data_IF_458571563527
#
_entry.id   IF_458571563527
#
_cell.length_a   1.000
_cell.length_b   1.000
_cell.length_c   1.000
_cell.angle_alpha   90.00
_cell.angle_beta   90.00
_cell.angle_gamma   90.00
#
_symmetry.space_group_name_H-M   'P 1'
#
loop_
_entity.id
_entity.type
_entity.pdbx_description
1 polymer ?
#
# COMPACT_ATOMS: atom_id res chain seq x y z
N UNK A 1 9.27 -4.21 -16.54
CA UNK A 1 9.00 -3.87 -14.98
C UNK A 1 9.19 -2.18 -14.74
N UNK A 2 8.09 -1.61 -13.99
CA UNK A 2 8.59 -0.41 -13.88
C UNK A 2 9.41 -0.30 -13.08
N UNK A 3 9.87 1.26 -12.88
CA UNK A 3 10.67 1.52 -12.09
C UNK A 3 10.51 2.73 -11.19
N UNK A 4 10.80 2.28 -9.74
CA UNK A 4 10.24 3.22 -8.56
C UNK A 4 11.56 2.72 -7.55
N UNK A 5 11.32 3.57 -6.58
CA UNK A 5 11.96 3.33 -5.44
C UNK A 5 11.23 2.76 -4.31
N UNK A 6 11.97 1.14 -4.08
CA UNK A 6 10.97 0.05 -3.37
C UNK A 6 11.08 1.01 -1.69
N UNK A 7 9.85 0.80 -1.04
CA UNK A 7 10.13 1.25 0.76
C UNK A 7 9.06 0.83 1.11
N UNK A 8 8.29 0.16 0.94
CA UNK A 8 7.00 -0.58 1.91
C UNK A 8 6.88 -1.77 1.32
N UNK A 9 6.38 -2.67 2.22
CA UNK A 9 5.96 -3.63 2.16
C UNK A 9 4.26 -4.14 2.60
N UNK A 10 3.26 -4.27 2.41
CA UNK A 10 2.26 -4.26 2.94
C UNK A 10 1.74 -5.84 3.19
N UNK A 11 0.70 -5.66 4.55
CA UNK A 11 0.02 -7.09 4.95
C UNK A 11 -0.74 -6.49 5.60
N UNK A 12 -2.13 -7.68 5.08
CA UNK A 12 -3.25 -7.64 5.78
C UNK A 12 -3.05 -8.25 7.35
N UNK A 13 -3.74 -7.96 7.99
CA UNK A 13 -3.72 -8.33 9.47
C UNK A 13 -5.67 -8.48 10.07
N UNK A 14 -5.73 -9.20 10.64
CA UNK A 14 -7.14 -9.92 11.35
C UNK A 14 -7.41 -8.40 12.54
N UNK A 15 -6.04 -8.10 13.39
CA UNK A 15 -5.93 -7.40 14.36
C UNK A 15 -4.82 -6.60 14.37
N UNK A 16 -5.08 -5.34 14.09
CA UNK A 16 -3.97 -4.47 13.76
C UNK A 16 -3.05 -3.87 15.02
N UNK A 17 -3.67 -3.89 16.59
CA UNK A 17 -2.63 -4.06 17.48
C UNK A 17 -1.96 -5.12 17.67
N UNK A 18 -2.79 -6.14 17.83
CA UNK A 18 -1.81 -7.30 17.52
C UNK A 18 -1.08 -7.67 16.94
N UNK A 19 -0.70 -7.60 15.49
CA UNK A 19 0.13 -7.36 14.62
C UNK A 19 1.23 -6.20 14.95
N UNK A 20 1.11 -5.45 15.58
CA UNK A 20 1.72 -3.70 15.74
C UNK A 20 2.84 -4.40 17.37
N UNK A 21 2.24 -5.28 18.13
CA UNK A 21 2.57 -6.06 19.16
C UNK A 21 3.53 -6.91 18.87
N UNK A 22 3.26 -7.90 18.15
CA UNK A 22 3.80 -9.06 17.05
C UNK A 22 5.49 -8.34 16.34
N UNK A 23 5.35 -6.98 16.09
CA UNK A 23 6.55 -6.24 15.18
C UNK A 23 7.47 -5.94 16.33
N UNK A 24 7.02 -5.13 17.70
CA UNK A 24 7.66 -4.59 18.80
C UNK A 24 8.21 -5.76 19.75
N UNK A 25 7.73 -6.97 19.34
CA UNK A 25 8.38 -8.39 20.37
C UNK A 25 9.32 -8.39 19.55
N UNK A 26 9.90 -8.02 18.02
CA UNK A 26 10.73 -8.62 17.71
C UNK A 26 12.05 -7.94 17.34
N UNK A 27 11.63 -6.33 17.68
CA UNK A 27 12.44 -5.22 17.15
C UNK A 27 11.96 -3.94 18.04
N UNK A 28 13.02 -3.21 18.16
CA UNK A 28 12.46 -1.37 18.68
C UNK A 28 11.82 -1.02 17.05
N UNK A 29 10.90 -0.45 17.20
CA UNK A 29 9.97 -0.12 16.25
C UNK A 29 9.44 1.25 16.38
N UNK A 30 9.96 1.62 17.46
CA UNK A 30 9.27 3.16 17.93
C UNK A 30 7.61 3.37 18.37
N UNK A 31 7.21 4.36 18.64
CA UNK A 31 5.91 4.72 19.07
C UNK A 31 5.15 4.83 17.69
N UNK A 32 3.97 3.83 17.12
CA UNK A 32 3.08 3.27 15.86
C UNK A 32 1.91 3.61 16.57
N UNK A 33 0.90 4.69 15.52
CA UNK A 33 -0.54 4.69 15.78
C UNK A 33 -0.96 4.17 14.72
N UNK A 34 -2.43 3.75 14.94
CA UNK A 34 -2.99 2.98 13.94
C UNK A 34 -4.12 4.54 13.86
N UNK A 35 -3.89 4.53 12.33
CA UNK A 35 -5.33 5.31 11.78
C UNK A 35 -6.19 5.29 11.03
N UNK A 36 -7.92 5.46 11.26
CA UNK A 36 -8.74 5.14 10.21
C UNK A 36 -8.96 6.17 8.77
N UNK A 37 -8.69 5.34 7.89
CA UNK A 37 -9.03 5.49 6.30
C UNK A 37 -10.22 4.90 5.88
N UNK A 38 -10.76 6.02 5.30
CA UNK A 38 -12.21 5.71 4.22
C UNK A 38 -12.18 6.46 3.11
N UNK A 39 -11.91 5.63 1.99
CA UNK A 39 -11.93 6.87 0.29
C UNK A 39 -12.24 6.02 -0.90
N UNK A 40 -12.63 6.80 -1.62
CA UNK A 40 -13.52 6.57 -3.13
C UNK A 40 -12.41 5.94 -4.06
N UNK A 41 -12.08 4.60 -4.25
CA UNK A 41 -10.75 3.91 -5.46
C UNK A 41 -11.48 3.92 -6.73
N UNK A 42 -11.29 4.23 -7.72
CA UNK A 42 -11.12 3.96 -9.06
C UNK A 42 -11.08 2.19 -9.41
N UNK A 43 -11.27 1.30 -9.78
CA UNK A 43 -11.09 -0.19 -10.31
C UNK A 43 -11.76 -0.19 -11.75
N UNK A 44 -11.80 -1.20 -12.39
CA UNK A 44 -12.11 -1.69 -13.99
C UNK A 44 -14.05 -1.99 -13.49
N UNK A 45 -14.20 -2.13 -12.28
CA UNK A 45 -15.60 -2.14 -12.16
C UNK A 45 -16.23 -1.08 -11.78
N UNK A 46 -15.38 0.32 -11.84
CA UNK A 46 -16.07 1.57 -11.18
C UNK A 46 -15.42 1.96 -10.24
N UNK A 47 -16.00 2.98 -9.17
CA UNK A 47 -15.75 3.93 -8.01
C UNK A 47 -16.33 2.83 -7.05
N UNK A 48 -15.27 2.15 -5.73
CA UNK A 48 -15.35 1.57 -5.25
C UNK A 48 -15.31 2.18 -3.61
N UNK A 49 -15.95 2.06 -2.29
CA UNK A 49 -15.53 2.35 -1.26
C UNK A 49 -14.57 1.69 -0.12
N UNK A 50 -13.70 1.92 -0.28
CA UNK A 50 -12.35 0.74 0.72
C UNK A 50 -12.47 1.76 2.31
N UNK A 51 -12.48 0.89 2.86
CA UNK A 51 -12.27 1.53 4.55
C UNK A 51 -11.15 0.69 5.26
N UNK A 52 -10.33 1.49 6.01
CA UNK A 52 -9.21 0.42 6.45
C UNK A 52 -8.57 0.77 7.51
N UNK A 53 -8.13 0.48 8.74
CA UNK A 53 -7.08 1.18 9.72
C UNK A 53 -5.38 0.69 8.96
N UNK A 54 -5.43 1.61 9.50
CA UNK A 54 -3.48 1.36 9.30
C UNK A 54 -2.69 1.66 9.99
N UNK A 55 -1.45 1.11 9.98
CA UNK A 55 -0.14 1.32 10.85
C UNK A 55 1.17 0.99 9.79
N UNK A 56 2.30 2.27 10.17
CA UNK A 56 3.19 2.23 9.75
C UNK A 56 4.10 1.95 10.61
N UNK A 57 5.09 0.79 10.42
CA UNK A 57 6.20 0.33 10.98
C UNK A 57 7.72 0.27 10.41
N UNK A 58 8.24 1.51 11.05
CA UNK A 58 9.32 1.68 10.17
C UNK A 58 10.84 0.48 10.72
N UNK A 59 11.08 -0.59 9.61
CA UNK A 59 12.19 -1.33 10.33
C UNK A 59 13.43 -0.82 9.09
N UNK A 60 14.21 -0.24 9.86
CA UNK A 60 15.57 0.48 8.75
C UNK A 60 14.23 1.12 7.82
N UNK A 61 15.14 0.94 6.66
CA UNK A 61 14.54 2.09 5.50
C UNK A 61 13.58 1.21 4.67
N UNK A 62 12.91 0.27 5.80
CA UNK A 62 11.87 -0.21 5.16
C UNK A 62 10.57 0.14 5.73
N UNK A 63 9.30 -0.02 5.29
CA UNK A 63 8.11 0.31 6.40
C UNK A 63 7.41 -0.78 5.80
N UNK A 64 6.81 -1.17 6.98
CA UNK A 64 5.54 -2.21 6.85
C UNK A 64 4.37 -2.13 7.05
N UNK A 65 3.44 -1.18 6.04
CA UNK A 65 1.71 -1.39 6.33
C UNK A 65 1.29 -2.36 6.64
N UNK A 66 0.49 -1.92 7.82
CA UNK A 66 -0.29 -2.94 8.64
C UNK A 66 -1.64 -2.33 8.22
N UNK A 67 -2.63 -3.27 7.27
CA UNK A 67 -3.64 -3.09 7.00
C UNK A 67 -5.06 -4.03 7.71
N UNK A 68 -5.70 -3.61 8.44
CA UNK A 68 -6.95 -3.74 8.94
C UNK A 68 -8.37 -3.59 8.02
N UNK A 69 -9.10 -4.43 7.56
CA UNK A 69 -10.00 -4.28 6.63
C UNK A 69 -11.25 -3.55 6.98
N UNK A 70 -11.87 -2.79 7.05
CA UNK A 70 -13.13 -2.69 8.33
C UNK A 70 -14.28 -2.93 6.74
N UNK A 71 -14.40 -2.52 5.51
CA UNK A 71 -15.12 -2.71 4.43
C UNK A 71 -14.19 -2.59 3.28
N UNK A 72 -14.60 -3.72 2.16
CA UNK A 72 -13.51 -3.57 0.81
C UNK A 72 -14.78 -3.97 -0.38
N UNK A 73 -15.00 -3.26 -0.50
CA UNK A 73 -16.23 -2.90 -1.63
C UNK A 73 -15.45 -3.33 -3.39
N UNK A 74 -13.93 -3.43 -3.34
CA UNK A 74 -13.21 -3.39 -4.49
C UNK A 74 -12.65 -5.05 -4.79
N UNK A 75 -12.88 -5.71 -2.99
CA UNK A 75 -12.83 -7.11 -3.26
C UNK A 75 -10.86 -7.23 -3.06
N UNK A 76 -9.75 -6.47 -3.28
CA UNK A 76 -8.64 -6.64 -3.94
C UNK A 76 -8.06 -6.51 -2.39
N UNK A 77 -8.45 -6.49 -1.34
CA UNK A 77 -7.55 -6.62 -0.34
C UNK A 77 -8.37 -7.77 0.42
N UNK A 78 -8.77 -8.50 -0.14
CA UNK A 78 -9.56 -10.18 0.26
C UNK A 78 -8.22 -10.91 -0.46
N UNK A 79 -7.59 -10.96 -1.41
CA UNK A 79 -6.73 -11.35 -2.36
C UNK A 79 -5.37 -11.06 -1.56
N UNK A 80 -4.91 -12.38 -0.92
CA UNK A 80 -3.44 -12.84 -0.07
C UNK A 80 -3.89 -14.52 0.09
N UNK A 81 -2.37 -14.42 0.79
CA UNK A 81 -2.25 -16.11 0.72
C UNK A 81 -2.17 -15.86 2.69
N UNK A 82 -3.19 -16.55 3.14
CA UNK A 82 -3.10 -16.82 4.60
C UNK A 82 -1.67 -17.71 4.92
N UNK A 83 -1.34 -17.22 5.33
CA UNK A 83 -0.36 -18.36 5.72
C UNK A 83 -0.13 -18.57 7.54
N UNK A 84 -1.12 -18.76 8.45
CA UNK A 84 -1.28 -18.75 9.69
C UNK A 84 -0.73 -17.77 10.32
N UNK A 85 -0.07 -17.29 9.79
CA UNK A 85 0.33 -16.17 11.30
C UNK A 85 -0.09 -14.72 11.21
N UNK A 86 0.01 -13.62 11.75
CA UNK A 86 -0.41 -12.60 11.80
C UNK A 86 -0.64 -11.88 10.75
N UNK A 87 0.30 -11.90 10.34
CA UNK A 87 0.92 -10.82 8.82
C UNK A 87 0.34 -11.61 7.53
N UNK A 88 -0.12 -11.07 6.67
CA UNK A 88 -0.20 -11.94 5.15
C UNK A 88 0.08 -10.58 4.07
N UNK A 89 1.39 -11.48 3.75
CA UNK A 89 1.46 -10.40 2.39
C UNK A 89 0.35 -10.15 1.85
N UNK A 90 0.36 -8.65 1.14
CA UNK A 90 -0.50 -8.25 0.28
C UNK A 90 0.17 -7.53 -1.11
N UNK A 91 1.30 -6.77 -0.77
CA UNK A 91 1.63 -6.14 -2.26
C UNK A 91 3.22 -5.45 -1.65
N UNK A 92 3.79 -5.00 -2.58
CA UNK A 92 5.18 -4.39 -2.29
C UNK A 92 4.62 -3.19 -2.95
N UNK A 93 5.28 -1.71 -2.31
CA UNK A 93 5.08 -0.28 -3.01
C UNK A 93 6.20 0.66 -2.69
N UNK A 94 6.51 0.68 -4.65
CA UNK A 94 7.30 1.79 -4.74
C UNK A 94 6.91 3.25 -5.06
N UNK A 95 7.98 3.93 -4.43
CA UNK A 95 7.72 5.35 -4.73
C UNK A 95 8.20 5.83 -5.96
N UNK A 96 7.63 6.85 -7.26
CA UNK A 96 7.78 7.21 -8.31
C UNK A 96 8.36 8.60 -8.17
N UNK A 97 9.17 9.68 -8.94
CA UNK A 97 9.13 11.04 -8.41
C UNK A 97 8.66 11.47 -9.26
N UNK A 98 7.76 10.66 -10.55
CA UNK A 98 7.14 12.03 -11.21
C UNK A 98 6.01 11.45 -11.75
N UNK A 99 4.65 10.82 -11.16
CA UNK A 99 3.33 10.58 -11.67
C UNK A 99 2.89 10.52 -13.30
N UNK A 100 3.25 11.55 -13.79
CA UNK A 100 2.88 11.63 -15.11
C UNK A 100 3.52 10.59 -16.21
N UNK A 101 4.75 11.00 -16.00
CA UNK A 101 5.80 9.92 -16.54
C UNK A 101 5.82 8.51 -15.90
N UNK A 102 4.62 8.44 -14.88
CA UNK A 102 4.76 7.21 -14.74
C UNK A 102 3.55 6.70 -15.37
N UNK A 103 2.56 7.05 -15.04
CA UNK A 103 1.66 7.16 -15.90
C UNK A 103 1.42 6.73 -17.49
N UNK A 104 2.06 7.76 -17.73
CA UNK A 104 2.64 7.42 -19.06
C UNK A 104 3.11 5.84 -19.69
N UNK A 105 4.22 5.62 -18.93
CA UNK A 105 4.51 3.77 -18.77
C UNK A 105 3.65 3.07 -18.37
N UNK A 106 2.82 3.03 -17.50
CA UNK A 106 1.91 2.37 -17.13
C UNK A 106 1.09 1.53 -18.45
N UNK A 107 0.63 2.48 -19.62
CA UNK A 107 0.24 2.47 -19.94
C UNK A 107 0.55 1.87 -21.62
N UNK A 108 2.17 1.60 -21.35
CA UNK A 108 2.92 0.89 -21.98
C UNK A 108 3.27 -1.01 -21.76
N UNK A 109 2.74 -1.35 -20.40
CA UNK A 109 2.99 -2.27 -19.84
C UNK A 109 1.68 -3.46 -19.81
N UNK A 110 1.77 -4.69 -19.63
CA UNK A 110 0.96 -5.67 -19.48
C UNK A 110 -0.33 -5.83 -18.50
N UNK A 111 0.80 -5.75 -17.20
CA UNK A 111 -0.28 -5.86 -15.67
C UNK A 111 -1.47 -4.52 -16.09
N UNK A 112 -2.34 -5.42 -15.78
CA UNK A 112 -3.56 -4.38 -15.28
C UNK A 112 -3.78 -3.38 -14.38
N UNK A 113 -4.26 -2.32 -14.10
CA UNK A 113 -4.27 -1.36 -13.01
C UNK A 113 -5.55 -1.98 -12.63
N UNK A 114 -5.53 -2.55 -11.36
CA UNK A 114 -6.88 -2.99 -10.83
C UNK A 114 -7.33 -1.75 -9.47
N UNK A 115 -6.78 -1.07 -9.20
CA UNK A 115 -7.14 -0.12 -8.08
C UNK A 115 -6.48 1.44 -8.36
N UNK A 116 -6.92 2.39 -8.53
CA UNK A 116 -6.06 3.73 -8.83
C UNK A 116 -6.64 4.79 -8.11
N UNK A 117 -5.91 5.60 -7.15
CA UNK A 117 -6.51 7.37 -6.77
C UNK A 117 -5.18 8.11 -7.45
N UNK A 118 -5.91 9.23 -7.73
CA UNK A 118 -5.04 10.36 -8.87
C UNK A 118 -5.50 11.34 -9.28
N UNK A 119 -6.87 11.73 -8.66
CA UNK A 119 -7.42 13.15 -8.50
C UNK A 119 -5.93 14.50 -8.88
N UNK A 120 -6.63 15.36 -9.47
CA UNK A 120 -5.87 16.69 -9.86
C UNK A 120 -6.12 17.01 -8.23
N UNK A 121 -4.71 17.42 -7.85
CA UNK A 121 -4.23 18.04 -6.36
C UNK A 121 -3.96 17.38 -5.15
N UNK A 122 -3.99 16.05 -5.89
CA UNK A 122 -3.95 14.97 -4.36
C UNK A 122 -2.37 15.18 -3.79
N UNK A 123 -2.49 15.62 -2.79
CA UNK A 123 -1.08 15.13 -2.16
C UNK A 123 -0.34 13.86 -2.22
N UNK A 124 -1.14 12.89 -2.26
CA UNK A 124 -0.82 11.58 -2.61
C UNK A 124 -1.17 10.83 -3.69
N UNK A 125 -1.12 9.80 -4.61
CA UNK A 125 -1.42 9.17 -5.55
C UNK A 125 -0.48 7.88 -5.75
N UNK A 126 -1.22 6.87 -5.96
CA UNK A 126 -1.10 5.61 -6.08
C UNK A 126 -1.88 4.71 -7.43
N UNK A 127 -1.53 3.63 -7.39
CA UNK A 127 -1.92 2.77 -8.40
C UNK A 127 -2.00 1.51 -7.84
N UNK A 128 -2.20 0.02 -8.23
CA UNK A 128 -2.33 -1.26 -8.13
C UNK A 128 -1.85 -1.80 -9.29
N UNK A 129 -1.14 -2.59 -9.96
CA UNK A 129 -0.78 -3.77 -10.72
C UNK A 129 -1.19 -5.01 -10.58
N UNK A 130 -1.97 -5.31 -10.97
CA UNK A 130 -1.87 -6.91 -10.98
C UNK A 130 -0.61 -7.69 -11.23
N UNK A 131 -0.02 -8.52 -10.30
CA UNK A 131 0.96 -8.64 -10.16
C UNK A 131 1.56 -10.12 -9.97
N UNK A 132 -0.06 -10.49 -9.51
CA UNK A 132 -0.27 -12.15 -8.97
C UNK A 132 -0.01 -13.32 -9.70
N UNK A 133 0.14 -13.17 -11.24
CA UNK A 133 0.18 -14.16 -12.19
C UNK A 133 1.93 -14.22 -12.19
N UNK A 134 2.89 -13.07 -12.36
CA UNK A 134 3.86 -12.64 -12.86
C UNK A 134 4.85 -12.84 -10.99
N UNK A 135 4.31 -12.33 -10.20
CA UNK A 135 5.40 -12.38 -8.96
C UNK A 135 4.57 -12.39 -7.50
N UNK A 136 3.32 -13.11 -8.07
CA UNK A 136 2.58 -13.51 -6.28
C UNK A 136 1.66 -12.68 -5.74
N UNK A 137 2.23 -11.51 -6.09
CA UNK A 137 1.20 -10.33 -5.28
C UNK A 137 1.09 -9.42 -6.64
N UNK A 138 0.06 -8.01 -5.36
CA UNK A 138 0.28 -6.30 -6.44
C UNK A 138 1.20 -6.02 -6.35
N UNK A 139 1.85 -5.07 -7.00
CA UNK A 139 2.17 -3.86 -7.24
C UNK A 139 1.60 -2.89 -6.69
N UNK A 140 1.94 -1.96 -6.37
CA UNK A 140 1.90 -0.96 -5.72
C UNK A 140 2.64 0.25 -5.92
N UNK A 141 2.78 1.15 -6.51
CA UNK A 141 2.93 2.56 -7.09
C UNK A 141 2.72 3.71 -6.72
N UNK A 142 3.12 4.29 -6.03
CA UNK A 142 2.80 6.20 -5.40
C UNK A 142 4.13 6.79 -5.70
N UNK A 143 3.29 8.26 -5.94
CA UNK A 143 3.62 9.40 -5.84
C UNK A 143 3.55 10.65 -4.42
N UNK A 144 4.23 11.38 -3.94
CA UNK A 144 3.55 12.12 -2.89
C UNK A 144 4.50 13.26 -3.26
N UNK A 145 3.71 14.23 -2.20
CA UNK A 145 4.62 15.41 -2.04
C UNK A 145 5.86 15.50 -1.10
N UNK A 146 6.78 16.22 -1.42
CA UNK A 146 7.64 16.03 -0.38
C UNK A 146 7.51 16.61 0.78
N UNK A 147 6.41 17.29 1.14
CA UNK A 147 5.82 17.21 2.59
C UNK A 147 4.98 16.43 2.69
N UNK A 148 4.72 15.64 2.16
CA UNK A 148 3.96 14.10 2.61
C UNK A 148 4.63 12.85 3.01
N UNK A 149 5.97 12.81 2.59
CA UNK A 149 7.04 12.25 2.37
C UNK A 149 7.33 11.94 4.26
N UNK A 150 8.09 13.13 4.34
CA UNK A 150 8.48 12.82 5.96
C UNK A 150 7.03 12.57 6.98
N UNK A 151 5.81 13.15 6.47
CA UNK A 151 4.79 12.72 7.25
C UNK A 151 4.21 11.24 7.64
N UNK A 152 4.95 10.72 6.43
CA UNK A 152 4.92 8.81 6.78
C UNK A 152 5.98 8.37 7.52
N UNK A 153 6.99 9.31 7.61
CA UNK A 153 7.85 8.45 8.46
C UNK A 153 9.40 8.47 7.66
N UNK A 154 9.28 8.93 6.33
CA UNK A 154 10.07 8.41 5.36
C UNK A 154 11.84 9.32 5.66
N UNK A 155 13.09 8.75 5.22
CA UNK A 155 13.74 9.53 5.99
C UNK A 155 14.04 10.67 4.99
N UNK A 156 14.31 11.48 5.35
CA UNK A 156 14.66 13.48 5.12
C UNK A 156 15.74 13.33 4.12
#
# INVERSE_FOLDING_TARGET
MLTGHHFQNAYIVDDIEEAIAACAARGEIGEVRPFAVAQQLWTPGGMKTVSTKLAFVWIGDIQYELIEVVNDESGIYGNFQNNGGVMHFHHSCARVPDWDLFRAAVDQQDLPVVLERANEGDALKFLYLDGRDFCGHYLEYTWMTDEMWPRLGGPV
#
